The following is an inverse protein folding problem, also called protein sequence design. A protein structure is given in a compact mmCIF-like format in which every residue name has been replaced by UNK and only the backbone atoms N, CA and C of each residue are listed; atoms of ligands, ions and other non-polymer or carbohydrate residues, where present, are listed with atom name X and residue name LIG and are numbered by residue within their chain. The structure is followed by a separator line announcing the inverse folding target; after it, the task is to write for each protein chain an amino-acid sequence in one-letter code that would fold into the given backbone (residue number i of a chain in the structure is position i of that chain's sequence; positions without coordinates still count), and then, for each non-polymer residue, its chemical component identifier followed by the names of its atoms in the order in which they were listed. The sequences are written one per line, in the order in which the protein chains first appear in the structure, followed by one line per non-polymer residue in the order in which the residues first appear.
data_IF_671770912387
#
_entry.id   IF_671770912387
#
_cell.length_a   1.000
_cell.length_b   1.000
_cell.length_c   1.000
_cell.angle_alpha   90.00
_cell.angle_beta   90.00
_cell.angle_gamma   90.00
#
_symmetry.space_group_name_H-M   'P 1'
#
loop_
_entity.id
_entity.type
_entity.pdbx_description
1 polymer ?
#
# COMPACT_ATOMS: atom_id res chain seq x y z
N UNK A 1 1.69 -5.96 19.41
CA UNK A 1 0.03 -6.47 19.24
C UNK A 1 -0.24 -5.85 18.03
N UNK A 2 -0.77 -6.32 17.60
CA UNK A 2 -1.55 -6.12 15.55
C UNK A 2 -3.37 -5.96 16.55
N UNK A 3 -3.73 -4.67 15.61
CA UNK A 3 -5.11 -3.78 16.42
C UNK A 3 -5.78 -3.42 14.81
N UNK A 4 -6.86 -3.75 14.53
CA UNK A 4 -8.14 -3.29 13.82
C UNK A 4 -8.45 -2.03 14.46
N UNK A 5 -8.14 -0.63 13.35
CA UNK A 5 -8.68 0.49 13.66
C UNK A 5 -9.85 0.91 13.34
N UNK A 6 -10.92 1.12 13.59
CA UNK A 6 -12.01 2.26 12.54
C UNK A 6 -11.76 4.01 12.98
N UNK A 7 -11.19 4.68 12.34
CA UNK A 7 -10.64 5.63 12.62
C UNK A 7 -11.24 7.36 12.71
N UNK A 8 -12.71 6.52 12.56
CA UNK A 8 -14.08 7.64 12.61
C UNK A 8 -14.80 6.85 13.82
N UNK A 9 -14.59 6.42 14.33
CA UNK A 9 -15.33 5.62 15.53
C UNK A 9 -14.04 6.03 16.64
N UNK A 10 -12.88 5.84 16.45
CA UNK A 10 -11.83 5.57 17.47
C UNK A 10 -11.99 4.48 17.84
N UNK A 11 -12.46 3.30 17.27
CA UNK A 11 -12.62 2.04 18.50
C UNK A 11 -11.92 1.41 17.67
N UNK A 12 -10.81 0.14 18.48
CA UNK A 12 -9.62 -0.45 18.48
C UNK A 12 -9.92 -1.93 18.86
N UNK A 13 -9.55 -3.00 17.88
CA UNK A 13 -9.97 -4.17 18.41
C UNK A 13 -8.54 -4.89 17.97
N UNK A 14 -7.98 -5.88 19.38
CA UNK A 14 -6.84 -6.46 19.43
C UNK A 14 -6.99 -7.70 18.69
N UNK A 15 -6.18 -7.81 17.99
CA UNK A 15 -6.47 -9.15 17.13
C UNK A 15 -5.59 -10.04 18.29
N UNK A 16 -5.67 -11.43 18.34
CA UNK A 16 -5.67 -12.59 18.87
C UNK A 16 -3.73 -12.55 18.37
N UNK A 17 -2.85 -12.80 19.32
CA UNK A 17 -1.27 -13.03 18.78
C UNK A 17 -1.62 -14.39 17.92
N UNK A 18 -0.68 -15.15 16.76
CA UNK A 18 -0.46 -16.35 16.43
C UNK A 18 1.46 -16.77 16.56
N UNK A 19 1.21 -17.78 16.94
CA UNK A 19 2.98 -18.83 17.65
C UNK A 19 3.72 -18.06 16.08
N UNK A 20 5.12 -17.65 16.43
CA UNK A 20 6.11 -17.60 15.52
C UNK A 20 6.71 -15.63 16.02
N UNK A 21 7.65 -15.76 17.52
CA UNK A 21 8.50 -14.97 17.39
C UNK A 21 9.51 -14.24 16.13
N UNK A 22 8.76 -14.03 15.23
CA UNK A 22 10.01 -13.51 14.25
C UNK A 22 9.64 -11.55 14.63
N UNK A 23 10.69 -11.17 15.23
CA UNK A 23 11.65 -9.94 14.61
C UNK A 23 11.33 -9.52 12.85
N UNK A 24 10.30 -9.57 12.48
CA UNK A 24 10.05 -8.89 11.03
C UNK A 24 9.31 -8.34 11.50
N UNK A 25 10.00 -6.95 10.70
CA UNK A 25 9.11 -5.87 10.67
C UNK A 25 7.63 -5.61 10.00
N UNK A 26 6.73 -5.49 11.05
CA UNK A 26 5.25 -5.44 10.39
C UNK A 26 4.90 -5.15 9.36
N UNK A 27 6.05 -4.77 8.65
CA UNK A 27 5.29 -4.47 6.86
C UNK A 27 4.75 -5.67 6.31
N UNK A 28 3.52 -5.45 5.71
CA UNK A 28 3.19 -6.57 5.53
C UNK A 28 1.54 -7.26 6.10
N UNK A 29 1.22 -6.77 6.87
CA UNK A 29 -0.25 -6.59 7.82
C UNK A 29 -1.51 -5.84 6.70
N UNK A 30 -2.09 -6.60 5.71
CA UNK A 30 -3.24 -6.13 5.28
C UNK A 30 -4.24 -6.52 5.61
N UNK A 31 -5.42 -5.51 5.55
CA UNK A 31 -6.80 -6.03 5.93
C UNK A 31 -7.25 -5.69 4.83
N UNK A 32 -8.85 -6.49 4.95
CA UNK A 32 -9.70 -6.31 3.95
C UNK A 32 -11.38 -6.79 4.51
N UNK A 33 -11.95 -5.49 4.37
CA UNK A 33 -13.54 -5.82 4.78
C UNK A 33 -14.09 -6.40 3.32
N UNK A 34 -15.51 -7.22 4.02
CA UNK A 34 -16.65 -7.29 2.62
C UNK A 34 -17.92 -6.96 3.54
N UNK A 35 -18.68 -5.77 2.60
CA UNK A 35 -19.71 -5.24 3.04
C UNK A 35 -21.16 -6.28 2.53
N UNK A 36 -22.24 -5.62 3.30
CA UNK A 36 -23.84 -6.18 3.03
C UNK A 36 -24.02 -5.56 1.56
N UNK A 37 -23.81 -6.54 0.30
CA UNK A 37 -24.06 -5.96 -1.17
C UNK A 37 -22.43 -4.71 -1.19
N UNK A 38 -22.83 -4.37 -2.75
CA UNK A 38 -21.81 -2.96 -2.97
C UNK A 38 -21.69 -2.03 -2.07
N UNK A 39 -22.62 -1.24 -0.91
CA UNK A 39 -22.51 -0.10 -0.21
C UNK A 39 -22.60 -0.11 1.06
N UNK A 40 -22.93 -1.86 1.42
CA UNK A 40 -23.81 -1.71 2.91
C UNK A 40 -22.74 -1.56 3.85
N UNK A 41 -23.03 -1.50 5.23
CA UNK A 41 -22.09 -1.42 6.75
C UNK A 41 -21.15 -2.81 6.45
N UNK A 42 -19.58 -2.99 6.49
CA UNK A 42 -18.93 -3.84 6.68
C UNK A 42 -19.24 -5.69 7.45
N UNK A 43 -19.63 -6.55 6.70
CA UNK A 43 -20.66 -7.66 7.24
C UNK A 43 -19.39 -8.63 8.42
N UNK A 44 -17.99 -8.50 7.46
CA UNK A 44 -16.97 -9.24 7.85
C UNK A 44 -15.43 -8.61 7.37
N UNK A 45 -14.49 -8.77 8.21
CA UNK A 45 -13.16 -8.85 7.74
C UNK A 45 -12.15 -10.06 7.99
N UNK A 46 -11.37 -9.62 6.98
CA UNK A 46 -10.34 -10.64 6.80
C UNK A 46 -8.17 -9.55 7.19
N UNK A 47 -7.66 -9.91 8.05
CA UNK A 47 -6.69 -9.50 8.76
C UNK A 47 -5.53 -10.68 8.01
N UNK A 48 -4.63 -10.14 6.81
CA UNK A 48 -3.60 -11.14 6.41
C UNK A 48 -2.34 -10.90 6.65
N UNK A 49 -1.32 -11.50 6.91
CA UNK A 49 0.05 -11.33 6.33
C UNK A 49 0.37 -12.45 5.40
N UNK A 50 1.77 -12.19 4.48
CA UNK A 50 2.41 -12.72 3.81
C UNK A 50 3.74 -12.70 3.76
N UNK A 51 4.80 -13.80 4.05
CA UNK A 51 5.90 -14.28 4.61
C UNK A 51 6.65 -15.00 3.45
N UNK A 52 7.56 -14.74 3.09
CA UNK A 52 8.40 -15.60 2.80
C UNK A 52 9.13 -16.61 3.67
N UNK A 53 9.11 -18.00 2.94
CA UNK A 53 9.35 -19.05 3.77
C UNK A 53 10.32 -19.58 2.63
N UNK A 54 10.95 -21.31 3.43
CA UNK A 54 11.78 -21.94 2.39
C UNK A 54 12.95 -20.99 1.71
N UNK A 55 13.28 -20.23 1.93
CA UNK A 55 14.37 -19.29 1.27
C UNK A 55 13.34 -18.36 0.08
N UNK A 56 12.75 -18.28 -0.10
CA UNK A 56 11.73 -17.42 -0.65
C UNK A 56 10.96 -18.28 -1.77
N UNK A 57 11.26 -19.87 -1.87
CA UNK A 57 10.51 -21.45 -2.47
C UNK A 57 8.81 -21.25 -2.58
N UNK A 58 8.49 -20.94 -1.16
CA UNK A 58 6.74 -20.98 -0.62
C UNK A 58 6.80 -19.49 0.23
N UNK A 59 5.47 -19.13 0.29
CA UNK A 59 4.90 -18.03 0.96
C UNK A 59 4.07 -18.98 2.47
N UNK A 60 4.11 -18.39 3.35
CA UNK A 60 3.16 -18.37 4.32
C UNK A 60 2.43 -17.25 4.41
N UNK A 61 1.17 -17.77 4.48
CA UNK A 61 -0.21 -17.58 3.84
C UNK A 61 -0.85 -17.02 5.72
N UNK A 62 -0.82 -16.33 6.65
CA UNK A 62 -1.88 -16.28 7.77
C UNK A 62 -2.56 -15.28 7.77
N UNK A 63 -4.00 -15.58 7.67
CA UNK A 63 -5.15 -15.12 7.96
C UNK A 63 -6.23 -15.00 8.86
N UNK A 64 -6.28 -13.74 9.50
CA UNK A 64 -7.39 -13.60 11.12
C UNK A 64 -8.64 -13.63 9.82
N UNK A 65 -9.96 -14.58 10.32
CA UNK A 65 -11.18 -14.16 10.44
C UNK A 65 -11.69 -13.62 11.80
N UNK A 66 -12.35 -12.13 10.93
CA UNK A 66 -13.83 -11.54 12.02
C UNK A 66 -14.81 -12.86 12.23
N UNK A 67 -15.13 -13.68 11.33
CA UNK A 67 -16.36 -14.55 11.65
C UNK A 67 -16.28 -15.69 12.42
N UNK A 68 -14.98 -15.93 12.63
CA UNK A 68 -14.03 -17.45 13.36
C UNK A 68 -13.31 -16.77 14.76
N UNK A 69 -13.02 -15.56 14.46
CA UNK A 69 -11.98 -15.00 15.44
C UNK A 69 -10.56 -15.95 15.77
N UNK A 70 -10.54 -16.86 14.63
CA UNK A 70 -9.70 -17.57 14.76
C UNK A 70 -8.09 -16.82 13.41
N UNK A 71 -6.95 -17.74 13.96
CA UNK A 71 -6.06 -17.19 12.66
C UNK A 71 -6.09 -19.04 11.88
N UNK A 72 -5.89 -18.92 10.75
CA UNK A 72 -5.35 -19.52 9.64
C UNK A 72 -4.04 -19.55 9.06
N UNK A 73 -3.64 -20.33 8.79
CA UNK A 73 -1.82 -20.75 8.45
C UNK A 73 -1.98 -21.67 7.16
N UNK A 74 -1.47 -21.11 6.08
CA UNK A 74 -1.09 -22.05 4.36
C UNK A 74 -0.05 -21.61 3.62
N UNK A 75 1.11 -22.38 3.50
CA UNK A 75 1.84 -22.66 3.17
C UNK A 75 1.67 -22.65 1.59
N UNK A 76 1.69 -21.43 0.54
CA UNK A 76 1.48 -21.54 -0.56
C UNK A 76 2.85 -21.75 -1.45
N UNK A 77 2.88 -22.27 -2.64
CA UNK A 77 3.94 -22.28 -3.54
C UNK A 77 4.51 -20.84 -3.92
N UNK A 78 5.46 -20.26 -4.36
CA UNK A 78 5.98 -19.26 -4.33
C UNK A 78 5.61 -19.03 -6.10
N UNK A 79 4.51 -18.30 -6.66
CA UNK A 79 4.35 -17.70 -7.77
C UNK A 79 5.97 -16.87 -8.59
N UNK A 80 6.67 -16.82 -7.70
CA UNK A 80 8.24 -16.00 -8.17
C UNK A 80 9.35 -16.60 -9.37
N UNK A 81 9.81 -16.15 -9.95
CA UNK A 81 10.63 -16.42 -10.78
C UNK A 81 11.64 -17.21 -9.88
N UNK A 82 12.00 -18.45 -10.26
CA UNK A 82 12.73 -19.24 -9.57
C UNK A 82 13.88 -17.77 -8.98
N UNK A 83 14.48 -18.24 -7.76
CA UNK A 83 15.46 -17.21 -7.00
C UNK A 83 15.43 -15.83 -6.86
N UNK A 84 14.21 -15.39 -7.44
CA UNK A 84 13.83 -14.15 -7.00
C UNK A 84 12.73 -14.28 -5.66
N UNK A 85 13.49 -13.15 -4.78
CA UNK A 85 12.40 -12.92 -3.65
C UNK A 85 11.88 -11.30 -4.02
N UNK A 86 10.42 -11.47 -3.20
CA UNK A 86 9.99 -10.19 -2.71
C UNK A 86 10.42 -9.26 -2.10
N UNK A 87 10.30 -8.03 -1.94
CA UNK A 87 10.53 -6.63 -1.07
C UNK A 87 9.66 -6.66 -0.11
N UNK A 88 8.39 -7.12 0.22
CA UNK A 88 7.34 -6.85 0.42
C UNK A 88 7.32 -5.43 1.99
N UNK A 89 7.88 -4.55 1.46
CA UNK A 89 7.85 -2.79 2.55
C UNK A 89 7.53 -2.13 2.00
N UNK A 90 6.79 -2.22 0.82
CA UNK A 90 5.28 -1.50 0.46
C UNK A 90 3.82 -1.78 0.96
N UNK A 91 3.02 -0.82 1.37
CA UNK A 91 1.84 -1.21 2.25
C UNK A 91 1.59 -2.14 1.71
N UNK A 92 0.53 -2.58 1.89
CA UNK A 92 -0.31 -3.85 1.52
C UNK A 92 -1.83 -3.22 1.22
N UNK A 93 -2.72 -3.63 -0.11
CA UNK A 93 -3.50 -2.53 -1.09
C UNK A 93 -4.72 -3.58 -0.54
N UNK A 94 -5.64 -3.05 -0.28
CA UNK A 94 -6.87 -3.14 -0.95
C UNK A 94 -7.60 -3.18 -1.96
N UNK A 95 -7.63 -4.02 -3.17
CA UNK A 95 -8.36 -3.47 -3.61
C UNK A 95 -8.48 -5.58 -4.75
N UNK A 96 -10.11 -4.67 -5.78
CA UNK A 96 -10.96 -5.68 -6.27
C UNK A 96 -11.32 -7.11 -5.27
N UNK A 97 -11.36 -6.78 -3.93
CA UNK A 97 -11.76 -7.98 -2.94
C UNK A 97 -10.64 -8.88 -2.81
N UNK A 98 -9.57 -8.32 -2.83
CA UNK A 98 -8.50 -9.24 -2.16
C UNK A 98 -7.25 -8.57 -1.89
N UNK A 99 -6.29 -8.77 -1.14
CA UNK A 99 -5.12 -8.17 -0.61
C UNK A 99 -3.81 -8.64 -1.54
N UNK A 100 -2.99 -7.22 -1.17
CA UNK A 100 -1.84 -7.56 -2.38
C UNK A 100 -0.39 -6.93 -1.86
N UNK A 101 0.38 -7.45 -1.74
CA UNK A 101 1.44 -7.21 -1.66
C UNK A 101 2.47 -7.13 -2.57
N UNK A 102 3.56 -5.86 -2.12
CA UNK A 102 3.70 -5.16 -3.76
C UNK A 102 5.27 -5.30 -3.18
N UNK A 103 5.81 -5.79 -4.61
CA UNK A 103 7.56 -5.34 -5.07
C UNK A 103 7.63 -4.44 -5.60
N UNK A 104 7.94 -3.34 -5.38
CA UNK A 104 8.00 -1.82 -6.61
C UNK A 104 9.47 -2.56 -8.01
N UNK A 105 9.98 -3.32 -7.72
CA UNK A 105 10.96 -3.88 -8.86
C UNK A 105 10.30 -4.99 -9.66
N UNK A 106 9.03 -5.22 -9.61
CA UNK A 106 8.65 -6.68 -10.19
C UNK A 106 7.28 -6.64 -10.53
N UNK A 107 6.14 -6.04 -9.29
CA UNK A 107 4.61 -6.60 -9.23
C UNK A 107 4.51 -6.57 -8.00
N UNK A 108 3.32 -7.52 -8.24
CA UNK A 108 2.43 -7.69 -6.14
C UNK A 108 2.24 -8.81 -6.98
N UNK A 109 1.71 -9.81 -5.88
CA UNK A 109 0.79 -11.03 -5.78
C UNK A 109 0.05 -10.13 -4.47
N UNK A 110 -1.51 -10.74 -5.56
CA UNK A 110 -2.48 -10.52 -4.58
C UNK A 110 -3.12 -12.19 -4.13
N UNK A 111 -4.22 -11.65 -3.50
CA UNK A 111 -4.62 -12.98 -2.98
C UNK A 111 -6.07 -12.60 -2.02
N UNK A 112 -7.81 -13.48 -2.12
CA UNK A 112 -8.48 -13.34 -1.64
C UNK A 112 -8.21 -14.23 -0.57
N UNK A 113 -8.34 -13.29 0.87
CA UNK A 113 -8.22 -13.55 2.20
C UNK A 113 -9.15 -14.64 3.04
N UNK A 114 -10.72 -14.21 1.89
CA UNK A 114 -11.98 -14.92 2.58
C UNK A 114 -12.00 -16.64 1.48
N UNK A 115 -11.30 -16.72 0.45
CA UNK A 115 -11.48 -18.42 0.01
C UNK A 115 -10.97 -19.31 0.75
N UNK A 116 -11.38 -20.22 0.68
CA UNK A 116 -11.40 -21.65 1.09
C UNK A 116 -9.88 -22.40 1.03
N UNK A 117 -9.87 -21.97 -0.74
CA UNK A 117 -8.73 -21.82 -1.17
C UNK A 117 -7.62 -20.94 -1.70
N UNK A 118 -6.95 -20.27 -1.06
CA UNK A 118 -6.37 -19.06 -1.49
C UNK A 118 -5.38 -19.62 -2.48
N UNK A 119 -5.06 -18.63 -3.56
CA UNK A 119 -3.94 -18.91 -4.52
C UNK A 119 -3.28 -17.42 -4.36
N UNK A 120 -2.32 -17.61 -4.33
CA UNK A 120 -1.31 -16.80 -4.90
C UNK A 120 -1.61 -15.82 -6.22
N UNK A 121 -1.86 -14.90 -6.87
CA UNK A 121 -1.63 -14.01 -7.96
C UNK A 121 -1.07 -13.41 -8.11
N UNK A 122 0.08 -13.77 -9.22
CA UNK A 122 0.86 -12.52 -9.77
C UNK A 122 0.60 -11.62 -10.79
N UNK A 123 1.11 -10.27 -10.46
CA UNK A 123 0.85 -9.51 -11.40
C UNK A 123 1.81 -8.86 -11.20
N UNK A 124 2.65 -8.72 -12.29
CA UNK A 124 4.04 -8.49 -12.99
C UNK A 124 3.67 -6.68 -13.47
N UNK A 125 4.93 -5.64 -12.58
CA UNK A 125 4.92 -4.31 -13.37
C UNK A 125 4.45 -4.45 -15.10
N UNK A 126 4.35 -2.41 -15.50
CA UNK A 126 4.65 -2.80 -16.88
C UNK A 126 6.02 -3.16 -17.56
N UNK A 127 6.16 -3.80 -18.72
CA UNK A 127 7.56 -4.48 -19.36
C UNK A 127 8.91 -3.37 -19.02
N UNK A 128 8.38 -2.27 -19.27
CA UNK A 128 9.68 -1.54 -18.99
C UNK A 128 10.02 -1.26 -17.41
N UNK A 129 9.26 -0.99 -16.78
CA UNK A 129 9.67 -0.66 -15.29
C UNK A 129 9.52 -2.01 -14.55
N UNK A 130 9.82 -2.84 -15.23
CA UNK A 130 9.97 -4.52 -14.82
C UNK A 130 11.56 -4.50 -14.22
N UNK A 131 11.88 -4.67 -13.09
CA UNK A 131 13.39 -4.99 -13.30
C UNK A 131 13.77 -6.57 -13.43
N UNK A 132 14.52 -7.32 -14.37
CA UNK A 132 14.58 -8.43 -14.60
C UNK A 132 15.68 -9.16 -13.30
N UNK A 133 16.78 -8.46 -12.07
CA UNK A 133 17.44 -9.11 -11.66
C UNK A 133 16.93 -8.19 -10.57
N UNK A 134 17.34 -8.98 -9.18
CA UNK A 134 17.23 -9.14 -8.03
C UNK A 134 18.20 -7.73 -7.30
N UNK A 135 17.38 -6.66 -6.91
CA UNK A 135 18.31 -5.68 -6.03
C UNK A 135 18.46 -5.98 -5.24
N UNK A 136 20.11 -5.08 -4.61
CA UNK A 136 19.89 -4.89 -3.15
C UNK A 136 19.36 -4.38 -2.12
N UNK A 137 18.86 -4.74 -1.10
CA UNK A 137 18.34 -3.73 0.37
C UNK A 137 18.24 -2.11 0.14
N UNK A 138 19.57 -1.50 -0.38
CA UNK A 138 19.77 -0.59 -0.53
C UNK A 138 19.01 0.34 -1.67
N UNK A 139 19.32 -0.29 -2.68
CA UNK A 139 18.88 -0.36 -4.25
C UNK A 139 17.36 -0.13 -4.28
N UNK A 140 16.66 -1.06 -3.54
CA UNK A 140 15.47 -1.49 -2.98
C UNK A 140 14.68 0.11 -2.37
N UNK A 141 15.59 0.02 -1.38
CA UNK A 141 15.46 1.53 -0.39
C UNK A 141 15.23 2.74 -1.49
N UNK A 142 16.25 2.94 -2.42
CA UNK A 142 15.70 4.01 -3.44
C UNK A 142 14.84 3.99 -4.65
N UNK A 143 14.46 2.83 -4.83
CA UNK A 143 13.91 2.38 -5.78
C UNK A 143 12.04 2.54 -4.85
N UNK A 144 11.90 2.44 -4.12
CA UNK A 144 10.65 2.32 -3.55
C UNK A 144 10.52 4.37 -3.19
N UNK A 145 11.40 4.60 -3.15
CA UNK A 145 10.85 6.27 -3.36
C UNK A 145 10.66 7.30 -5.11
N UNK A 146 10.47 6.22 -5.49
CA UNK A 146 10.53 6.64 -6.99
C UNK A 146 8.97 6.33 -7.67
N UNK A 147 8.57 5.11 -6.61
CA UNK A 147 7.57 4.36 -7.29
C UNK A 147 6.69 3.48 -6.30
N UNK A 148 5.20 3.99 -6.86
CA UNK A 148 4.25 3.73 -5.69
C UNK A 148 3.21 2.97 -6.00
N UNK A 149 2.18 1.97 -5.72
CA UNK A 149 0.96 1.35 -6.17
C UNK A 149 -0.06 1.84 -5.01
N UNK A 150 -1.16 2.25 -5.42
CA UNK A 150 -1.99 2.41 -4.78
C UNK A 150 -3.42 2.09 -5.43
N UNK A 151 -4.67 2.32 -4.27
CA UNK A 151 -6.44 2.64 -5.18
C UNK A 151 -6.65 3.82 -5.39
N UNK A 152 -6.87 4.28 -6.42
CA UNK A 152 -7.67 5.84 -7.14
C UNK A 152 -9.02 6.04 -7.43
N UNK A 153 -10.10 6.11 -7.18
CA UNK A 153 -11.38 6.42 -7.55
C UNK A 153 -11.82 4.64 -7.98
N UNK A 154 -11.69 3.77 -7.02
CA UNK A 154 -11.76 2.67 -7.19
C UNK A 154 -11.43 1.77 -8.34
N UNK A 155 -9.90 2.41 -8.56
CA UNK A 155 -8.48 1.77 -9.72
C UNK A 155 -7.55 1.20 -8.99
N UNK A 156 -6.67 0.17 -9.29
CA UNK A 156 -5.14 0.30 -8.66
C UNK A 156 -4.29 1.00 -9.80
N UNK A 157 -3.58 1.69 -9.48
CA UNK A 157 -2.66 2.36 -9.88
C UNK A 157 -1.42 2.42 -9.58
N UNK A 158 -0.40 2.04 -10.73
CA UNK A 158 1.13 2.21 -10.34
C UNK A 158 1.58 3.83 -11.01
N UNK A 159 2.59 4.42 -10.09
CA UNK A 159 3.32 5.32 -10.65
C UNK A 159 4.89 5.36 -10.67
N UNK A 160 5.35 5.90 -11.08
CA UNK A 160 6.68 5.76 -11.65
C UNK A 160 7.32 7.73 -11.81
N UNK A 161 8.90 7.64 -11.48
CA UNK A 161 9.11 8.55 -11.85
C UNK A 161 10.59 8.29 -12.34
N UNK A 162 10.99 8.77 -13.37
CA UNK A 162 12.21 8.84 -13.75
C UNK A 162 13.55 10.31 -13.79
N UNK A 163 14.79 10.20 -14.69
CA UNK A 163 14.75 11.65 -14.58
C UNK A 163 14.20 12.93 -15.41
N UNK A 164 13.49 12.14 -16.09
CA UNK A 164 12.81 12.86 -17.55
C UNK A 164 11.42 12.61 -17.48
N UNK A 165 10.32 11.75 -16.59
CA UNK A 165 9.42 11.83 -16.97
C UNK A 165 8.69 10.61 -15.50
N UNK A 166 7.68 11.48 -15.75
CA UNK A 166 6.90 11.07 -14.61
C UNK A 166 5.58 10.53 -14.72
N UNK A 167 5.23 8.77 -14.92
CA UNK A 167 3.99 7.99 -15.72
C UNK A 167 3.29 7.68 -14.73
N UNK A 168 1.69 7.08 -14.82
CA UNK A 168 1.28 6.60 -14.08
C UNK A 168 0.49 5.78 -14.84
N UNK A 169 -0.13 4.99 -14.32
CA UNK A 169 -0.61 3.36 -14.97
C UNK A 169 -2.31 2.93 -14.63
N UNK A 170 -2.83 2.41 -15.25
CA UNK A 170 -3.95 1.63 -14.49
C UNK A 170 -3.94 0.45 -14.55
N UNK A 171 -4.08 -0.80 -13.93
CA UNK A 171 -4.54 -2.02 -14.39
C UNK A 171 -5.92 -2.43 -14.57
N UNK A 172 -5.71 -3.20 -15.88
CA UNK A 172 -7.52 -3.43 -16.28
C UNK A 172 -7.94 -4.77 -15.50
N UNK A 173 -8.88 -4.61 -15.36
CA UNK A 173 -9.26 -5.87 -14.14
C UNK A 173 -9.43 -7.10 -14.47
N UNK A 174 -9.73 -7.25 -15.78
CA UNK A 174 -9.96 -8.45 -16.90
C UNK A 174 -8.26 -9.46 -17.57
N UNK A 175 -7.59 -8.45 -17.89
CA UNK A 175 -6.38 -8.70 -18.30
C UNK A 175 -5.14 -8.98 -17.61
N UNK A 176 -5.69 -8.25 -16.19
CA UNK A 176 -4.53 -8.05 -15.53
C UNK A 176 -2.86 -7.41 -16.10
N UNK A 177 -3.30 -6.41 -16.67
CA UNK A 177 -2.02 -5.76 -17.64
C UNK A 177 -2.41 -4.06 -17.24
N UNK A 178 -1.16 -3.79 -17.19
CA UNK A 178 -1.08 -2.15 -17.12
C UNK A 178 -1.29 -1.66 -18.16
N UNK A 179 -2.40 -0.19 -18.07
CA UNK A 179 -1.95 0.47 -19.29
C UNK A 179 -1.99 1.77 -18.69
N UNK A 180 -0.51 2.54 -19.89
CA UNK A 180 0.12 3.85 -19.75
C UNK A 180 -1.40 4.78 -19.51
N UNK A 181 -1.75 5.46 -18.46
CA UNK A 181 -2.43 6.25 -18.29
C UNK A 181 -2.19 7.61 -18.85
N UNK A 182 -1.12 8.19 -17.76
CA UNK A 182 -0.38 9.31 -18.04
C UNK A 182 0.44 9.37 -18.33
N UNK A 183 1.37 10.18 -18.90
CA UNK A 183 2.83 10.49 -18.78
C UNK A 183 3.27 12.06 -18.95
N UNK A 184 4.06 12.57 -18.06
CA UNK A 184 4.27 13.80 -18.06
C UNK A 184 5.83 14.40 -18.01
N UNK A 185 6.17 15.46 -18.29
CA UNK A 185 7.99 15.83 -17.82
C UNK A 185 8.05 16.42 -16.74
N UNK A 186 8.86 16.24 -16.22
CA UNK A 186 9.88 16.30 -14.62
C UNK A 186 9.47 18.16 -15.03
N UNK A 187 10.25 18.34 -15.97
CA UNK A 187 9.93 20.15 -15.90
C UNK A 187 8.71 20.84 -15.58
N UNK A 188 7.51 19.74 -15.46
CA UNK A 188 6.50 20.19 -15.12
C UNK A 188 6.42 21.07 -13.98
N UNK A 189 7.61 20.58 -12.74
CA UNK A 189 8.24 20.52 -11.65
C UNK A 189 8.90 22.26 -11.27
N UNK A 190 8.44 22.63 -10.18
CA UNK A 190 9.27 24.01 -10.09
C UNK A 190 10.70 23.92 -10.30
N UNK A 191 11.26 24.45 -10.99
CA UNK A 191 12.56 25.30 -10.90
C UNK A 191 12.88 24.27 -12.57
N UNK A 192 11.94 23.91 -12.99
CA UNK A 192 12.28 23.19 -14.51
C UNK A 192 13.64 22.34 -15.15
N UNK A 193 13.54 21.55 -14.04
CA UNK A 193 14.59 20.22 -14.48
C UNK A 193 15.87 20.77 -14.14
N UNK A 194 15.72 21.63 -13.76
CA UNK A 194 17.07 22.11 -12.35
C UNK A 194 17.11 21.62 -10.45
N UNK A 195 15.72 20.91 -10.68
CA UNK A 195 15.98 20.15 -9.07
C UNK A 195 16.93 19.12 -9.19
N UNK A 196 17.69 19.55 -8.46
CA UNK A 196 19.43 18.69 -8.18
C UNK A 196 19.20 17.24 -7.70
N UNK A 197 17.75 17.01 -7.33
CA UNK A 197 17.31 15.98 -6.95
C UNK A 197 16.35 15.30 -7.43
N UNK A 198 15.68 14.14 -7.48
CA UNK A 198 14.56 13.51 -8.39
C UNK A 198 13.28 13.34 -7.70
N UNK A 199 12.28 13.75 -8.23
CA UNK A 199 10.67 14.03 -7.54
C UNK A 199 10.41 12.26 -6.92
N UNK A 200 10.14 12.35 -5.80
CA UNK A 200 9.66 11.10 -4.90
C UNK A 200 8.04 10.82 -4.99
N UNK A 201 7.66 9.69 -5.27
CA UNK A 201 6.70 9.41 -5.13
C UNK A 201 5.73 9.41 -3.77
N UNK A 202 4.78 10.49 -3.47
CA UNK A 202 4.13 10.66 -2.10
C UNK A 202 2.94 9.53 -1.88
N UNK A 203 2.41 9.57 -2.82
CA UNK A 203 1.17 9.15 -3.16
C UNK A 203 0.35 9.22 -4.57
N UNK A 204 -0.97 8.48 -4.62
CA UNK A 204 -1.93 8.43 -5.97
C UNK A 204 -3.14 9.15 -5.08
N UNK A 205 -3.51 9.91 -4.91
CA UNK A 205 -4.67 10.65 -5.26
C UNK A 205 -5.75 9.65 -4.93
N UNK A 206 -6.70 9.17 -3.51
CA UNK A 206 -7.53 8.47 -3.58
C UNK A 206 -8.77 8.47 -3.71
N UNK A 207 -9.09 9.73 -4.50
CA UNK A 207 -10.33 10.18 -5.47
C UNK A 207 -10.42 10.96 -6.34
N UNK A 208 -9.19 11.22 -7.24
CA UNK A 208 -8.93 11.32 -8.55
C UNK A 208 -7.58 10.59 -9.36
N UNK A 209 -7.85 9.61 -10.16
CA UNK A 209 -6.59 8.82 -10.54
C UNK A 209 -6.18 9.94 -11.84
N UNK A 210 -6.37 11.24 -11.80
CA UNK A 210 -5.19 12.20 -12.88
C UNK A 210 -4.49 12.88 -11.76
N UNK A 211 -4.49 12.61 -10.37
CA UNK A 211 -3.40 13.60 -9.14
C UNK A 211 -2.97 12.59 -8.72
N UNK A 212 -1.48 12.98 -8.68
CA UNK A 212 -0.42 12.55 -8.25
C UNK A 212 0.35 13.32 -7.54
N UNK A 213 1.02 12.97 -6.01
CA UNK A 213 1.18 13.81 -4.90
C UNK A 213 3.37 13.64 -5.21
N UNK A 214 3.65 14.35 -5.02
CA UNK A 214 5.22 14.40 -5.13
C UNK A 214 5.87 15.12 -3.97
N UNK A 215 6.67 14.50 -3.41
CA UNK A 215 7.85 15.07 -2.94
C UNK A 215 8.98 15.77 -3.50
N UNK A 216 9.52 16.95 -3.78
CA UNK A 216 10.92 17.28 -4.25
C UNK A 216 11.24 18.37 -3.19
N UNK A 217 13.11 17.66 -2.48
CA UNK A 217 13.12 18.45 -1.16
C UNK A 217 12.43 18.49 0.16
N UNK A 218 12.24 19.27 0.63
CA UNK A 218 11.16 19.68 1.38
C UNK A 218 9.36 20.58 1.27
N UNK A 219 9.12 19.61 -0.06
CA UNK A 219 7.93 20.17 -0.60
C UNK A 219 7.33 19.57 -0.92
N UNK A 220 6.30 19.32 -0.70
CA UNK A 220 4.92 18.48 -0.94
C UNK A 220 3.90 19.14 -2.05
N UNK A 221 3.96 18.67 -3.75
CA UNK A 221 3.18 19.11 -4.30
C UNK A 221 2.03 17.90 -4.94
N UNK A 222 1.15 18.73 -5.44
CA UNK A 222 0.16 17.59 -6.14
C UNK A 222 -0.13 18.31 -7.58
N UNK A 223 0.20 17.14 -8.73
CA UNK A 223 -0.10 17.57 -9.86
C UNK A 223 -1.00 16.88 -11.14
N UNK A 224 -2.04 17.84 -11.53
CA UNK A 224 -2.85 17.15 -12.64
C UNK A 224 -1.98 17.01 -13.72
N UNK A 225 -1.83 15.41 -14.18
CA UNK A 225 -1.17 14.77 -14.98
C UNK A 225 -2.04 14.60 -16.05
N UNK A 226 -3.27 14.62 -16.12
CA UNK A 226 -4.25 15.10 -17.05
C UNK A 226 -4.12 16.49 -17.75
N UNK A 227 -4.18 17.90 -17.36
CA UNK A 227 -3.94 18.82 -17.78
C UNK A 227 -2.65 19.19 -17.65
N UNK A 228 -1.66 18.61 -17.09
CA UNK A 228 0.01 18.83 -17.02
C UNK A 228 0.20 20.29 -16.17
N UNK A 229 -0.20 20.14 -15.45
CA UNK A 229 -0.22 21.43 -14.34
C UNK A 229 0.02 21.05 -12.69
N UNK A 230 0.55 21.98 -12.22
CA UNK A 230 0.76 22.14 -10.62
C UNK A 230 -0.53 22.48 -10.04
N UNK A 231 -1.10 21.94 -8.87
CA UNK A 231 -2.27 22.59 -8.37
C UNK A 231 -1.76 23.01 -6.84
N UNK A 232 -1.41 22.36 -6.56
CA UNK A 232 -0.95 23.03 -4.44
C UNK A 232 0.46 22.23 -4.41
N UNK A 233 1.12 22.96 -3.55
CA UNK A 233 2.60 22.77 -2.60
C UNK A 233 2.08 22.93 -1.27
N UNK A 234 2.94 22.85 -0.16
CA UNK A 234 3.19 22.37 0.86
C UNK A 234 4.42 22.30 1.49
N UNK A 235 4.77 23.46 2.16
CA UNK A 235 6.69 23.16 2.47
C UNK A 235 6.00 22.03 3.70
N UNK A 236 7.41 21.45 3.95
CA UNK A 236 7.31 20.06 4.58
C UNK A 236 8.11 21.01 5.84
N UNK A 237 7.65 20.79 7.31
CA UNK A 237 7.58 21.07 8.78
C UNK A 237 9.42 20.75 8.87
N UNK A 238 10.13 21.53 9.22
CA UNK A 238 11.82 21.32 9.38
C UNK A 238 12.23 20.77 10.45
N UNK A 239 11.11 20.55 11.64
CA UNK A 239 11.30 19.42 12.61
C UNK A 239 11.15 18.15 11.87
N UNK A 240 10.88 17.48 10.91
CA UNK A 240 10.75 16.10 10.31
C UNK A 240 11.54 16.18 9.20
N UNK A 241 11.93 15.01 9.32
CA UNK A 241 13.33 14.39 8.82
C UNK A 241 12.55 14.25 6.80
N UNK A 242 13.53 14.68 6.11
CA UNK A 242 13.52 15.03 4.81
C UNK A 242 13.02 13.64 4.32
N UNK A 243 12.21 13.53 3.18
CA UNK A 243 11.36 12.69 2.27
C UNK A 243 12.49 11.71 1.50
N UNK A 244 14.01 12.37 1.41
CA UNK A 244 15.03 11.60 0.64
C UNK A 244 15.47 10.57 2.05
N UNK A 245 15.62 10.97 3.39
CA UNK A 245 16.24 10.44 4.50
C UNK A 245 15.30 9.92 4.86
N UNK A 246 14.25 9.23 4.32
CA UNK A 246 13.14 9.07 5.37
C UNK A 246 12.75 7.65 4.62
N UNK A 247 12.21 6.50 5.60
CA UNK A 247 12.36 4.93 5.07
C UNK A 247 11.01 5.41 4.26
N UNK A 248 10.09 6.02 4.73
CA UNK A 248 8.96 6.79 4.17
C UNK A 248 8.82 7.66 3.08
N UNK A 249 7.83 7.83 1.76
CA UNK A 249 8.14 8.83 1.07
C UNK A 249 6.73 9.82 1.53
N UNK A 250 5.85 9.45 1.89
CA UNK A 250 4.50 9.70 2.52
C UNK A 250 4.70 10.72 3.46
N UNK A 251 4.34 12.15 3.11
CA UNK A 251 3.89 13.21 3.81
C UNK A 251 2.50 14.20 3.74
N UNK A 252 1.62 13.49 3.51
CA UNK A 252 0.35 13.63 3.29
C UNK A 252 -0.95 14.39 4.45
N UNK A 253 -0.88 15.65 4.76
CA UNK A 253 -1.73 16.18 5.45
C UNK A 253 -2.86 15.00 5.08
N UNK A 254 -3.36 14.03 6.00
CA UNK A 254 -4.69 13.73 5.31
C UNK A 254 -5.52 14.24 6.54
N UNK A 255 -6.73 14.68 6.28
CA UNK A 255 -7.81 15.09 7.07
C UNK A 255 -9.06 14.45 6.58
N UNK A 256 -9.69 13.44 7.71
CA UNK A 256 -10.58 12.11 7.15
C UNK A 256 -12.06 13.33 6.38
N UNK A 257 -12.61 13.04 5.35
CA UNK A 257 -13.52 13.58 5.32
C UNK A 257 -14.96 13.92 6.14
N UNK A 258 -15.42 14.70 6.54
CA UNK A 258 -16.52 15.01 7.34
C UNK A 258 -17.47 14.19 6.91
N UNK A 259 -18.00 14.08 5.29
CA UNK A 259 -19.09 13.05 5.19
C UNK A 259 -18.54 11.06 5.19
N UNK A 260 -17.67 11.06 5.92
CA UNK A 260 -17.51 9.79 6.31
C UNK A 260 -18.15 9.15 6.99
N UNK A 261 -19.56 7.78 6.61
CA UNK A 261 -19.98 7.31 7.41
C UNK A 261 -19.23 6.03 8.11
N UNK A 262 -19.06 6.24 9.29
CA UNK A 262 -19.23 4.88 10.31
C UNK A 262 -19.74 3.23 10.35
N UNK A 263 -19.23 2.70 10.54
CA UNK A 263 -20.00 1.52 11.00
C UNK A 263 -19.15 1.14 12.06
N UNK A 264 -19.48 0.23 13.45
CA UNK A 264 -18.59 -0.57 14.05
C UNK A 264 -17.90 -1.85 13.54
N UNK A 265 -16.58 -2.38 14.38
CA UNK A 265 -15.90 -3.31 13.67
C UNK A 265 -16.52 -4.69 13.89
N UNK A 266 -17.08 -5.19 12.79
CA UNK A 266 -17.56 -6.56 12.74
C UNK A 266 -17.16 -7.42 14.02
N UNK A 267 -17.80 -8.64 14.30
CA UNK A 267 -17.07 -9.36 15.11
C UNK A 267 -17.70 -9.58 16.85
N UNK A 268 -17.96 -10.93 17.33
CA UNK A 268 -18.25 -10.46 18.72
C UNK A 268 -16.79 -10.61 20.14
N UNK A 269 -15.52 -10.02 19.56
CA UNK A 269 -14.63 -10.32 19.98
C UNK A 269 -14.15 -9.31 21.04
N UNK A 270 -14.83 -9.51 22.16
CA UNK A 270 -14.27 -8.03 23.48
C UNK A 270 -13.62 -7.53 23.85
N UNK A 271 -12.41 -6.89 23.18
CA UNK A 271 -11.74 -5.75 23.85
C UNK A 271 -11.58 -4.55 22.91
N UNK A 272 -12.51 -3.85 23.09
CA UNK A 272 -12.74 -2.64 22.49
C UNK A 272 -12.00 -1.07 23.26
N UNK A 273 -10.55 -0.80 22.74
CA UNK A 273 -10.10 0.61 23.32
C UNK A 273 -10.49 1.79 22.60
N UNK A 274 -10.92 2.65 23.60
CA UNK A 274 -11.07 3.98 22.68
C UNK A 274 -9.58 4.80 23.18
N UNK A 275 -9.13 5.36 21.99
CA UNK A 275 -8.10 6.04 21.72
C UNK A 275 -7.84 6.96 22.98
N UNK A 276 -7.16 6.84 24.11
CA UNK A 276 -6.08 7.50 24.83
C UNK A 276 -5.10 7.47 24.79
N UNK A 277 -4.66 8.69 24.29
CA UNK A 277 -2.57 8.71 23.65
C UNK A 277 -2.68 7.88 24.40
N UNK A 278 -1.71 6.58 23.90
CA UNK A 278 -0.57 5.38 24.25
C UNK A 278 0.89 5.59 23.31
N UNK A 279 1.81 5.95 25.05
CA UNK A 279 3.44 5.77 24.44
C UNK A 279 3.74 4.63 23.40
N UNK A 280 2.75 3.84 23.18
CA UNK A 280 3.53 2.34 22.47
C UNK A 280 3.01 2.69 20.73
N UNK A 281 3.69 2.75 19.62
CA UNK A 281 3.36 2.48 18.17
C UNK A 281 2.77 1.50 18.02
N UNK A 282 1.50 1.47 17.94
CA UNK A 282 0.78 0.11 17.71
C UNK A 282 0.71 -0.27 16.23
N UNK A 283 0.40 -1.38 15.94
CA UNK A 283 0.63 -1.63 14.30
C UNK A 283 -1.17 -1.78 14.10
N UNK A 284 -1.39 -0.61 13.25
CA UNK A 284 -2.72 -0.33 12.89
C UNK A 284 -3.37 -0.88 11.77
N UNK A 285 -3.81 -1.42 10.97
CA UNK A 285 -4.88 -1.89 10.30
C UNK A 285 -5.94 -0.84 10.08
N UNK A 286 -6.26 0.32 9.41
CA UNK A 286 -7.69 0.80 9.52
C UNK A 286 -9.15 0.11 8.62
N UNK A 287 -10.49 0.25 9.03
CA UNK A 287 -11.65 0.03 8.40
C UNK A 287 -12.06 1.44 8.28
#
# INVERSE_FOLDING_TARGET
ARFVCNPVTGQLLRLPDFDGAEKTLTDGMGLLTQAYGASGPPKRYAAAQLTEVDGGQRFLLRRFSSETGDWDERVLPSPMPPRRRMHMVHEVLDYGGRLWWVDVSWGAICVDPFSDRPELCPVELPAHSMLPDQLDENEMRQLIKHRHMGVSAGRLLYAEVDPLHIRSFTLDDDSRRWTLQHQVSVDLLPNGGNAKEMPLVAAVDPLDTNLLHLNVDRVNFSIDMSRKRMIESTAIPTDMSPPSESATTSYLPCVLPSFLRSSPIPGDYSVTFLMSCVDETPHICLI
#
